data_IF_587145121165
#
_entry.id   IF_587145121165
#
_cell.length_a   1.000
_cell.length_b   1.000
_cell.length_c   1.000
_cell.angle_alpha   90.00
_cell.angle_beta   90.00
_cell.angle_gamma   90.00
#
_symmetry.space_group_name_H-M   'P 1'
#
loop_
_entity.id
_entity.type
_entity.pdbx_description
1 polymer ?
#
# COMPACT_ATOMS: atom_id res chain seq x y z
N UNK A 1 -6.55 28.70 -19.33
CA UNK A 1 -6.09 28.18 -18.19
C UNK A 1 -6.19 26.80 -17.96
N UNK A 2 -5.86 25.36 -18.20
CA UNK A 2 -6.29 24.05 -18.08
C UNK A 2 -6.71 24.05 -16.72
N UNK A 3 -7.70 23.06 -16.28
CA UNK A 3 -8.40 23.20 -14.71
C UNK A 3 -7.04 22.16 -14.28
N UNK A 4 -6.30 22.42 -13.63
CA UNK A 4 -5.26 21.12 -12.56
C UNK A 4 -6.50 20.25 -12.25
N UNK A 5 -7.09 19.45 -12.53
CA UNK A 5 -7.28 18.41 -11.55
C UNK A 5 -6.64 17.03 -10.88
N UNK A 6 -7.46 16.97 -9.61
CA UNK A 6 -6.69 16.13 -9.13
C UNK A 6 -6.15 14.68 -9.71
N UNK A 7 -7.04 13.99 -10.37
CA UNK A 7 -6.51 13.35 -11.44
C UNK A 7 -5.01 13.90 -12.30
N UNK A 8 -4.90 14.92 -12.62
CA UNK A 8 -4.14 14.85 -13.16
C UNK A 8 -2.58 15.28 -12.28
N UNK A 9 -2.81 15.40 -11.59
CA UNK A 9 -1.68 15.59 -10.32
C UNK A 9 -1.29 14.26 -10.02
N UNK A 10 -1.96 13.31 -10.11
CA UNK A 10 -1.96 12.24 -9.86
C UNK A 10 -0.87 11.35 -10.99
N UNK A 11 -1.34 11.57 -12.10
CA UNK A 11 -0.90 11.18 -12.89
C UNK A 11 0.82 11.50 -13.08
N UNK A 12 0.68 12.59 -12.57
CA UNK A 12 2.27 13.25 -13.11
C UNK A 12 3.36 12.86 -11.84
N UNK A 13 2.48 12.82 -10.70
CA UNK A 13 3.14 12.17 -9.92
C UNK A 13 3.46 10.58 -9.80
N UNK A 14 2.50 10.01 -10.36
CA UNK A 14 2.56 8.38 -10.61
C UNK A 14 3.50 8.27 -11.83
N UNK A 15 4.17 9.14 -12.75
CA UNK A 15 4.84 8.57 -13.28
C UNK A 15 6.75 9.37 -13.14
N UNK A 16 6.87 10.32 -12.14
CA UNK A 16 8.27 10.66 -11.39
C UNK A 16 8.11 9.62 -10.40
N UNK A 17 7.32 9.20 -10.34
CA UNK A 17 7.47 7.84 -8.90
C UNK A 17 7.97 6.60 -9.01
N UNK A 18 7.91 6.18 -10.66
CA UNK A 18 7.35 4.97 -11.14
C UNK A 18 9.14 4.55 -11.68
N UNK A 19 9.81 6.04 -11.15
CA UNK A 19 11.63 5.60 -11.61
C UNK A 19 11.97 5.58 -10.10
N UNK A 20 11.96 6.52 -9.48
CA UNK A 20 12.05 7.43 -8.46
C UNK A 20 12.40 6.26 -6.91
N UNK A 21 10.89 5.56 -6.96
CA UNK A 21 11.34 4.29 -5.73
C UNK A 21 12.12 3.64 -5.53
N UNK A 22 12.24 2.81 -7.29
CA UNK A 22 12.92 1.95 -7.59
C UNK A 22 14.34 2.38 -7.54
N UNK A 23 15.44 3.40 -8.03
CA UNK A 23 16.37 3.94 -8.07
C UNK A 23 16.76 4.46 -6.37
N UNK A 24 16.08 4.89 -5.62
CA UNK A 24 16.33 4.60 -4.31
C UNK A 24 16.37 3.70 -3.36
N UNK A 25 15.06 2.48 -3.91
CA UNK A 25 15.77 1.08 -3.28
C UNK A 25 16.85 0.15 -3.66
N UNK A 26 17.41 0.64 -4.82
CA UNK A 26 18.81 -0.22 -5.44
C UNK A 26 19.87 0.42 -4.30
N UNK A 27 19.92 1.75 -5.32
CA UNK A 27 20.86 2.74 -4.37
C UNK A 27 21.15 2.52 -2.60
N UNK A 28 19.98 2.57 -1.98
CA UNK A 28 20.72 2.25 -0.57
C UNK A 28 19.97 1.14 0.20
N UNK A 29 19.99 0.24 -0.32
CA UNK A 29 19.38 -1.32 -0.21
C UNK A 29 19.88 -1.62 1.29
N UNK A 30 20.91 -1.70 1.02
CA UNK A 30 22.18 -1.90 2.37
C UNK A 30 21.75 -1.06 3.64
N UNK A 31 21.89 0.04 3.33
CA UNK A 31 21.77 1.45 4.18
C UNK A 31 20.07 1.15 5.03
N UNK A 32 19.23 0.63 4.20
CA UNK A 32 18.07 0.67 4.65
C UNK A 32 17.96 -1.00 5.32
N UNK A 33 18.23 -1.77 4.45
CA UNK A 33 18.17 -3.09 5.44
C UNK A 33 18.86 -2.90 6.61
N UNK A 34 19.88 -2.49 7.02
CA UNK A 34 20.47 -1.87 8.20
C UNK A 34 19.88 -1.42 8.88
N UNK A 35 19.32 -0.51 8.58
CA UNK A 35 18.14 0.21 9.66
C UNK A 35 17.01 -0.58 9.88
N UNK A 36 16.48 -1.42 8.70
CA UNK A 36 15.58 -2.07 8.89
C UNK A 36 15.91 -2.92 10.48
N UNK A 37 17.03 -3.59 10.55
CA UNK A 37 17.01 -4.99 11.53
C UNK A 37 17.27 -3.71 12.84
N UNK A 38 17.87 -2.92 12.77
CA UNK A 38 17.64 -1.90 14.03
C UNK A 38 16.83 -1.08 14.80
N UNK A 39 15.88 -0.42 13.69
CA UNK A 39 14.89 0.15 13.43
C UNK A 39 13.41 -0.47 13.67
N UNK A 40 13.46 -1.51 13.03
CA UNK A 40 12.14 -2.01 12.09
C UNK A 40 11.24 -1.13 11.25
N UNK A 41 10.31 -0.91 10.73
CA UNK A 41 9.60 -0.38 10.12
C UNK A 41 9.75 0.98 9.53
N UNK A 42 10.58 2.04 10.70
CA UNK A 42 11.16 2.93 10.74
C UNK A 42 12.01 2.90 8.78
N UNK A 43 12.33 1.88 8.57
CA UNK A 43 13.59 2.56 7.40
C UNK A 43 12.59 2.18 6.38
N UNK A 44 11.42 1.99 5.68
CA UNK A 44 10.13 2.26 5.18
C UNK A 44 9.96 3.48 5.01
N UNK A 45 9.54 4.62 5.91
CA UNK A 45 9.37 5.82 6.59
C UNK A 45 10.43 6.49 5.49
N UNK A 46 11.81 6.24 6.08
CA UNK A 46 12.95 6.97 5.51
C UNK A 46 13.35 6.91 3.95
N UNK A 47 12.70 5.38 3.30
CA UNK A 47 12.99 5.33 1.84
C UNK A 47 11.90 6.15 1.67
N UNK A 48 10.60 6.10 1.85
CA UNK A 48 9.34 7.13 1.28
C UNK A 48 9.74 8.61 1.75
N UNK A 49 10.39 8.92 1.88
CA UNK A 49 10.43 10.75 2.80
C UNK A 49 12.09 11.22 1.50
N UNK A 50 12.82 9.63 0.70
CA UNK A 50 13.26 10.12 -0.49
C UNK A 50 12.90 9.96 -1.54
N UNK A 51 12.20 8.68 -2.01
CA UNK A 51 11.83 9.16 -3.22
C UNK A 51 10.49 9.67 -3.33
N UNK A 52 9.35 10.59 -2.31
CA UNK A 52 8.83 11.44 -2.52
C UNK A 52 9.77 12.99 -2.54
N UNK A 53 10.70 12.95 -2.46
CA UNK A 53 11.43 14.42 -3.01
C UNK A 53 10.89 14.73 -4.21
N UNK A 54 11.29 14.06 -5.25
CA UNK A 54 11.43 14.82 -6.71
C UNK A 54 10.06 14.98 -6.90
N UNK A 55 8.96 13.91 -6.67
CA UNK A 55 7.95 13.91 -6.80
C UNK A 55 7.41 15.56 -6.22
N UNK A 56 7.16 15.73 -4.65
CA UNK A 56 6.88 17.30 -3.93
C UNK A 56 8.15 18.39 -4.61
N UNK A 57 9.07 18.20 -4.70
CA UNK A 57 9.94 19.23 -5.65
C UNK A 57 8.87 19.68 -6.93
N UNK A 58 8.84 18.80 -7.88
CA UNK A 58 8.03 19.09 -9.08
C UNK A 58 6.63 19.57 -8.80
N UNK A 59 5.84 18.93 -8.24
CA UNK A 59 4.80 19.23 -7.74
C UNK A 59 4.57 20.97 -7.54
N UNK A 60 5.55 21.12 -6.36
CA UNK A 60 6.42 22.62 -6.05
C UNK A 60 6.26 23.79 -7.19
N UNK A 61 6.82 23.16 -8.19
CA UNK A 61 7.20 24.01 -9.41
C UNK A 61 5.99 24.33 -10.32
N UNK A 62 4.78 23.75 -10.35
CA UNK A 62 3.45 23.89 -10.89
C UNK A 62 2.75 24.34 -9.90
N UNK A 63 3.11 25.11 -8.48
CA UNK A 63 2.31 26.09 -7.62
C UNK A 63 0.98 25.16 -7.16
N UNK A 64 1.62 23.43 -6.75
CA UNK A 64 1.13 22.53 -5.87
C UNK A 64 1.81 22.21 -4.69
N UNK A 65 1.17 22.32 -3.44
CA UNK A 65 1.59 22.13 -2.52
C UNK A 65 1.18 21.08 -1.45
N UNK A 66 1.95 19.55 -1.62
CA UNK A 66 1.47 18.99 -0.78
C UNK A 66 2.66 18.86 0.27
N UNK A 67 1.86 18.19 1.84
CA UNK A 67 3.46 18.11 3.10
C UNK A 67 4.17 16.63 2.33
N UNK A 68 5.39 16.83 2.24
CA UNK A 68 6.96 15.88 2.19
C UNK A 68 6.70 15.23 2.84
N UNK A 69 7.02 13.47 2.59
CA UNK A 69 7.74 12.84 3.63
C UNK A 69 7.15 11.60 3.97
N UNK A 70 6.80 11.21 5.28
CA UNK A 70 5.72 10.04 5.67
C UNK A 70 5.26 10.41 7.28
N UNK A 71 4.16 10.41 6.88
CA UNK A 71 3.71 10.85 8.48
C UNK A 71 2.59 9.68 9.02
N UNK A 72 2.67 9.14 10.27
CA UNK A 72 1.74 7.98 10.45
C UNK A 72 0.70 8.08 10.90
N UNK A 73 0.18 9.39 11.17
CA UNK A 73 -0.85 10.05 11.42
C UNK A 73 -1.56 10.26 10.25
N UNK A 74 -1.28 9.95 9.10
CA UNK A 74 -1.72 10.27 7.70
C UNK A 74 -1.64 9.05 6.92
N UNK A 75 -2.12 7.69 7.71
CA UNK A 75 -1.92 6.54 6.36
C UNK A 75 -2.83 5.79 7.62
N UNK A 76 -2.89 4.27 6.70
CA UNK A 76 -3.69 3.39 6.97
C UNK A 76 -2.94 2.02 6.58
N UNK A 77 -2.80 1.34 7.68
CA UNK A 77 -2.47 -0.12 7.11
C UNK A 77 -3.39 -1.32 6.66
N UNK A 78 -3.69 -1.92 5.64
CA UNK A 78 -4.36 -3.06 5.44
C UNK A 78 -3.71 -4.04 6.09
N UNK A 79 -4.25 -5.35 6.04
CA UNK A 79 -3.69 -6.52 6.69
C UNK A 79 -3.99 -7.23 5.49
N UNK A 80 -2.57 -8.21 5.52
CA UNK A 80 -2.21 -9.16 4.56
C UNK A 80 -1.10 -9.67 4.76
N UNK A 81 -0.26 -10.98 4.00
CA UNK A 81 0.63 -12.02 4.61
C UNK A 81 1.79 -11.11 5.16
N UNK A 82 2.34 -11.57 5.95
CA UNK A 82 3.86 -10.35 6.24
C UNK A 82 4.73 -10.47 5.25
N UNK A 83 4.76 -10.79 4.31
CA UNK A 83 5.81 -10.14 3.58
C UNK A 83 5.28 -9.41 2.26
N UNK A 84 3.89 -8.89 3.09
CA UNK A 84 3.08 -8.15 1.62
C UNK A 84 2.14 -7.62 2.85
N UNK A 85 2.57 -6.31 3.39
CA UNK A 85 1.06 -5.38 3.52
C UNK A 85 1.48 -4.38 2.89
N UNK A 86 0.02 -3.36 3.06
CA UNK A 86 -0.09 -2.67 2.16
C UNK A 86 -0.72 -1.32 3.34
N UNK A 87 0.20 -0.53 2.69
CA UNK A 87 0.09 0.89 3.82
C UNK A 87 -0.36 2.17 2.91
N UNK A 88 -1.51 2.81 2.80
CA UNK A 88 -2.33 4.02 2.22
C UNK A 88 -1.40 5.49 3.05
N UNK A 89 -0.86 6.18 2.39
CA UNK A 89 -0.46 7.22 3.07
C UNK A 89 -1.31 8.61 2.09
N UNK A 90 -1.65 9.18 2.69
CA UNK A 90 -2.29 10.55 2.18
C UNK A 90 -1.95 11.85 2.20
N UNK A 91 -1.69 12.55 1.20
CA UNK A 91 -1.44 13.89 1.08
C UNK A 91 -2.31 15.13 0.58
N UNK A 92 -2.98 15.99 1.38
CA UNK A 92 -3.53 16.42 0.79
C UNK A 92 -3.12 17.61 -0.16
N UNK A 93 -3.52 17.45 -1.01
CA UNK A 93 -3.28 18.74 -2.32
C UNK A 93 -3.68 20.19 -2.19
N UNK A 94 -2.91 21.37 -2.55
CA UNK A 94 -3.31 22.31 -2.05
C UNK A 94 -2.48 23.41 -3.09
N UNK A 95 -3.17 24.56 -3.23
CA UNK A 95 -2.63 25.47 -4.08
C UNK A 95 -1.27 26.52 -3.60
N UNK A 96 -0.75 27.26 -4.16
CA UNK A 96 -0.19 28.18 -3.39
C UNK A 96 -0.96 29.17 -2.74
N UNK A 97 -2.30 29.37 -3.17
CA UNK A 97 -3.16 30.19 -2.34
C UNK A 97 -3.76 29.41 -1.21
N UNK A 98 -3.55 28.23 -0.97
CA UNK A 98 -4.51 27.29 0.38
C UNK A 98 -5.48 26.65 -0.27
N UNK A 99 -6.26 26.81 -1.56
CA UNK A 99 -7.05 25.78 -1.90
C UNK A 99 -7.05 24.22 -1.77
N UNK A 100 -7.65 23.79 -1.29
CA UNK A 100 -7.35 22.37 -1.65
C UNK A 100 -8.19 21.61 -2.39
N UNK A 101 -7.39 21.30 -3.76
CA UNK A 101 -7.75 20.51 -4.52
C UNK A 101 -8.55 18.96 -4.74
N UNK A 102 -8.21 17.97 -3.54
CA UNK A 102 -8.23 16.86 -3.28
C UNK A 102 -6.95 16.07 -2.76
N UNK A 103 -7.17 14.54 -2.92
CA UNK A 103 -5.82 13.98 -2.25
C UNK A 103 -5.45 13.11 -2.62
N UNK A 104 -3.74 12.89 -2.66
CA UNK A 104 -3.19 12.03 -3.19
C UNK A 104 -2.90 10.76 -2.35
N UNK A 105 -2.88 9.69 -2.72
CA UNK A 105 -2.51 8.62 -2.23
C UNK A 105 -1.74 8.08 -2.21
N UNK A 106 -0.05 7.56 -2.08
CA UNK A 106 0.74 6.97 -1.75
C UNK A 106 0.22 5.62 -0.99
N UNK A 107 0.23 4.42 -2.18
CA UNK A 107 -0.08 3.09 -2.11
C UNK A 107 1.30 1.99 -1.73
N UNK A 108 1.53 2.03 -0.72
CA UNK A 108 3.11 1.36 -0.20
C UNK A 108 2.85 0.09 0.21
N UNK A 109 3.65 -1.26 -0.54
CA UNK A 109 3.83 -2.56 -0.18
C UNK A 109 5.40 -2.60 0.56
N UNK A 110 4.71 -3.23 1.78
CA UNK A 110 6.36 -3.59 2.37
C UNK A 110 5.72 -4.76 3.32
N UNK A 111 7.19 -5.35 3.56
CA UNK A 111 7.70 -6.58 4.33
C UNK A 111 7.39 -6.41 5.81
N UNK A 112 6.79 -7.28 6.66
CA UNK A 112 7.05 -7.04 8.00
C UNK A 112 8.37 -7.85 8.57
N UNK A 113 9.11 -8.79 8.18
CA UNK A 113 10.03 -9.28 7.68
C UNK A 113 11.38 -9.27 7.54
N UNK A 114 11.89 -8.23 6.76
CA UNK A 114 12.82 -7.70 6.18
C UNK A 114 12.21 -6.37 5.54
N UNK A 115 13.52 -5.71 4.94
CA UNK A 115 13.57 -4.95 4.13
C UNK A 115 13.50 -5.27 2.57
N UNK A 116 11.97 -5.25 2.30
CA UNK A 116 11.58 -5.71 1.19
C UNK A 116 10.40 -4.92 0.45
N UNK A 117 10.64 -4.92 -0.59
CA UNK A 117 9.74 -4.64 -1.44
C UNK A 117 8.57 -5.53 -2.74
N UNK A 118 7.84 -6.10 -2.08
CA UNK A 118 7.26 -6.98 -3.14
C UNK A 118 6.42 -6.28 -4.50
N UNK A 119 6.13 -4.77 -4.32
CA UNK A 119 5.36 -4.11 -5.19
C UNK A 119 5.96 -2.83 -5.53
N UNK A 120 6.26 -2.21 -6.63
CA UNK A 120 6.15 -0.90 -7.20
C UNK A 120 4.78 -0.29 -5.90
N UNK A 121 5.03 0.93 -5.37
CA UNK A 121 4.19 1.83 -4.82
C UNK A 121 3.79 2.40 -6.03
N UNK A 122 2.59 3.48 -5.73
CA UNK A 122 1.74 3.97 -6.84
C UNK A 122 0.85 4.92 -6.19
N UNK A 123 0.81 5.87 -6.81
CA UNK A 123 -0.37 7.08 -6.41
C UNK A 123 -1.41 6.95 -7.08
N UNK A 124 -2.87 6.94 -6.03
CA UNK A 124 -3.84 6.90 -6.32
C UNK A 124 -4.63 8.67 -6.34
N UNK A 125 -5.51 8.85 -7.02
CA UNK A 125 -6.50 10.69 -6.60
C UNK A 125 -7.76 10.18 -5.79
N UNK A 126 -7.99 10.86 -4.69
CA UNK A 126 -9.34 10.89 -4.64
C UNK A 126 -9.65 12.68 -4.23
N UNK A 127 -10.84 12.63 -4.58
CA UNK A 127 -11.42 13.89 -4.83
C UNK A 127 -11.93 14.83 -3.50
N UNK A 128 -12.09 13.96 -2.37
CA UNK A 128 -12.41 14.12 -1.20
C UNK A 128 -10.35 14.78 0.08
N UNK A 129 -10.93 15.84 0.94
CA UNK A 129 -9.78 16.37 1.91
C UNK A 129 -9.76 16.10 3.37
N UNK A 130 -11.44 15.44 3.96
CA UNK A 130 -11.74 15.22 5.33
C UNK A 130 -11.04 13.90 5.60
N UNK A 131 -10.52 14.00 6.65
CA UNK A 131 -9.90 12.62 7.11
C UNK A 131 -10.51 11.79 7.46
N UNK A 132 -12.18 11.81 7.45
CA UNK A 132 -12.86 10.74 7.52
C UNK A 132 -13.55 10.05 6.62
N UNK A 133 -13.75 11.02 5.73
CA UNK A 133 -13.99 10.61 4.40
C UNK A 133 -12.92 9.90 3.87
N UNK A 134 -11.56 9.85 3.86
CA UNK A 134 -10.35 9.65 2.90
C UNK A 134 -10.10 7.96 3.83
N UNK A 135 -10.36 8.23 5.01
CA UNK A 135 -10.09 6.77 5.45
C UNK A 135 -11.41 5.89 5.35
N UNK A 136 -12.43 6.56 4.81
CA UNK A 136 -13.91 5.81 5.00
C UNK A 136 -13.49 5.37 3.31
N UNK A 137 -12.96 6.39 2.46
CA UNK A 137 -13.18 5.61 1.13
C UNK A 137 -11.11 4.87 0.80
N UNK A 138 -10.17 4.30 1.68
CA UNK A 138 -9.29 3.63 1.65
C UNK A 138 -9.87 2.41 2.32
N UNK A 139 -10.70 2.59 3.19
CA UNK A 139 -11.61 1.16 3.89
C UNK A 139 -12.20 0.64 2.93
N UNK A 140 -12.66 0.96 1.65
CA UNK A 140 -13.05 -0.05 0.45
C UNK A 140 -12.21 -0.26 -0.29
N UNK A 141 -11.85 -1.65 -0.27
CA UNK A 141 -11.30 -2.26 -1.25
C UNK A 141 -11.20 -2.00 -2.27
N UNK A 142 -12.55 -1.68 -3.17
CA UNK A 142 -12.63 -1.27 -4.63
C UNK A 142 -11.75 -0.20 -4.62
N UNK A 143 -11.66 1.21 -3.94
CA UNK A 143 -10.70 2.25 -4.08
C UNK A 143 -9.16 1.89 -4.30
N UNK A 144 -8.54 1.07 -3.70
CA UNK A 144 -6.93 0.28 -3.60
C UNK A 144 -6.63 -0.80 -4.56
N UNK A 145 -7.58 -1.33 -4.89
CA UNK A 145 -7.87 -2.78 -5.38
C UNK A 145 -7.74 -1.72 -6.91
N UNK A 146 -7.30 -1.86 -7.77
CA UNK A 146 -7.40 -1.30 -9.30
C UNK A 146 -6.76 -1.98 -10.79
N UNK A 147 -7.27 -2.55 -11.26
CA UNK A 147 -7.44 -3.56 -12.26
C UNK A 147 -6.57 -2.59 -13.45
N UNK A 148 -7.26 -1.19 -13.45
CA UNK A 148 -6.23 -0.52 -14.71
C UNK A 148 -5.40 0.00 -14.58
N UNK A 149 -4.62 -0.17 -13.32
CA UNK A 149 -3.44 0.29 -12.58
C UNK A 149 -2.17 -1.02 -13.15
N UNK A 150 -1.13 -0.78 -13.61
CA UNK A 150 -0.21 -1.78 -13.80
C UNK A 150 0.69 -1.89 -12.86
N UNK A 151 0.67 -3.47 -12.57
CA UNK A 151 1.07 -3.88 -11.13
C UNK A 151 2.88 -4.60 -11.69
N UNK A 152 3.70 -3.96 -11.08
CA UNK A 152 5.08 -4.43 -10.99
C UNK A 152 5.09 -4.97 -9.55
N UNK A 153 5.76 -6.58 -9.92
CA UNK A 153 5.98 -7.13 -8.62
C UNK A 153 7.80 -7.57 -8.92
N UNK A 154 8.48 -7.32 -7.63
CA UNK A 154 10.01 -8.24 -7.57
C UNK A 154 9.34 -9.33 -7.65
N UNK A 155 10.58 -10.15 -8.04
CA UNK A 155 10.75 -11.30 -7.45
C UNK A 155 10.94 -11.86 -6.19
N UNK A 156 10.12 -13.14 -6.22
CA UNK A 156 10.03 -13.29 -4.22
C UNK A 156 11.31 -14.00 -4.02
N UNK A 157 11.78 -13.73 -2.64
CA UNK A 157 12.66 -14.93 -2.14
C UNK A 157 12.28 -16.28 -2.19
N UNK A 158 13.26 -17.24 -2.74
CA UNK A 158 13.15 -18.47 -2.91
C UNK A 158 12.43 -19.14 -2.08
N UNK A 159 11.17 -19.51 -1.60
CA UNK A 159 10.73 -20.47 -0.68
C UNK A 159 10.62 -21.92 -0.28
N UNK A 160 12.46 -22.06 0.36
CA UNK A 160 12.27 -23.48 0.59
C UNK A 160 11.70 -24.13 1.30
N UNK A 161 11.77 -25.36 1.56
CA UNK A 161 10.92 -26.57 1.67
C UNK A 161 11.53 -27.66 2.62
N UNK A 162 11.32 -27.70 3.98
CA UNK A 162 11.89 -28.38 4.92
C UNK A 162 11.07 -29.17 5.72
N UNK A 163 11.38 -30.61 6.12
CA UNK A 163 10.60 -31.84 6.81
C UNK A 163 9.81 -31.73 7.50
N UNK A 164 10.21 -30.36 8.45
CA UNK A 164 9.60 -30.12 10.48
C UNK A 164 8.41 -29.47 9.99
N UNK A 165 7.56 -30.27 10.35
CA UNK A 165 5.82 -29.67 10.92
C UNK A 165 5.93 -29.13 11.91
N UNK A 166 6.87 -27.49 11.58
CA UNK A 166 6.30 -26.63 12.47
C UNK A 166 5.54 -25.42 11.71
N UNK A 167 4.32 -24.95 12.20
CA UNK A 167 3.15 -23.98 11.41
C UNK A 167 3.91 -22.95 11.95
N UNK A 168 3.87 -21.37 11.31
CA UNK A 168 3.39 -20.07 11.67
C UNK A 168 1.71 -19.70 11.30
N UNK A 169 1.16 -19.11 12.22
CA UNK A 169 -0.29 -18.97 12.12
C UNK A 169 -0.04 -17.22 11.78
N UNK A 170 -1.17 -16.83 10.67
CA UNK A 170 -1.48 -15.13 10.62
C UNK A 170 -2.91 -15.20 10.33
N UNK A 171 -3.38 -13.68 10.41
CA UNK A 171 -4.63 -13.37 10.45
C UNK A 171 -4.77 -11.75 9.65
N UNK A 172 -5.89 -12.16 8.79
CA UNK A 172 -6.15 -10.98 7.88
C UNK A 172 -7.66 -10.38 8.49
N UNK A 173 -7.57 -9.06 9.15
CA UNK A 173 -9.02 -8.60 9.10
C UNK A 173 -9.41 -7.33 8.63
N UNK A 174 -8.96 -7.26 7.39
CA UNK A 174 -9.24 -6.69 5.88
C UNK A 174 -10.41 -7.62 4.82
N UNK A 175 -10.03 -8.99 4.97
CA UNK A 175 -10.50 -9.67 4.03
C UNK A 175 -12.12 -9.27 4.12
N UNK A 176 -12.54 -8.89 4.79
CA UNK A 176 -13.91 -9.54 4.58
C UNK A 176 -14.65 -7.40 3.99
N UNK A 177 -13.47 -6.92 3.73
CA UNK A 177 -13.82 -5.54 2.68
C UNK A 177 -13.76 -6.15 0.94
N UNK A 178 -13.41 -7.04 0.67
CA UNK A 178 -13.70 -7.72 -0.57
C UNK A 178 -14.83 -8.15 -1.07
N UNK A 179 -15.69 -7.94 0.40
CA UNK A 179 -16.95 -8.77 0.39
C UNK A 179 -18.36 -8.07 0.37
N UNK A 180 -17.45 -6.29 0.25
CA UNK A 180 -18.60 -5.32 0.36
C UNK A 180 -19.23 -5.10 -1.37
N UNK A 181 -20.32 -5.24 -1.53
CA UNK A 181 -20.86 -5.40 -2.92
C UNK A 181 -20.91 -3.74 -3.15
N UNK A 182 -20.77 -3.79 -4.73
CA UNK A 182 -20.49 -2.28 -5.13
C UNK A 182 -21.39 -1.42 -5.57
N UNK A 183 -21.42 -0.10 -6.27
CA UNK A 183 -22.33 0.60 -5.79
C UNK A 183 -24.36 0.15 -6.97
N UNK A 184 -23.66 -0.77 -7.47
CA UNK A 184 -24.40 -1.73 -8.37
C UNK A 184 -25.51 -2.90 -7.46
N UNK A 185 -24.48 -3.27 -6.51
CA UNK A 185 -25.64 -3.98 -5.65
C UNK A 185 -24.54 -5.02 -5.95
N UNK A 186 -23.75 -5.25 -6.71
CA UNK A 186 -23.03 -6.89 -7.39
C UNK A 186 -21.85 -7.14 -6.34
N UNK A 187 -22.01 -8.33 -6.11
CA UNK A 187 -20.38 -8.63 -4.98
C UNK A 187 -19.61 -8.98 -6.36
N UNK A 188 -18.30 -8.30 -6.31
CA UNK A 188 -17.05 -8.71 -7.35
C UNK A 188 -16.18 -9.04 -6.46
N UNK A 189 -16.58 -10.50 -6.93
CA UNK A 189 -15.72 -11.84 -6.27
C UNK A 189 -14.03 -11.49 -6.48
N UNK A 190 -13.62 -10.33 -7.11
CA UNK A 190 -12.54 -10.35 -7.98
C UNK A 190 -11.23 -9.84 -6.72
N UNK A 191 -11.73 -9.04 -5.94
CA UNK A 191 -11.47 -8.34 -4.91
C UNK A 191 -11.06 -9.45 -3.47
N UNK A 192 -12.06 -10.30 -3.45
CA UNK A 192 -11.36 -11.82 -2.42
C UNK A 192 -10.76 -12.30 -3.15
N UNK A 193 -10.59 -12.93 -4.48
CA UNK A 193 -9.41 -13.90 -5.41
C UNK A 193 -7.98 -12.72 -5.27
N UNK A 194 -8.03 -11.61 -5.31
CA UNK A 194 -7.13 -11.20 -4.87
C UNK A 194 -6.28 -10.94 -3.99
N UNK A 195 -7.30 -10.87 -3.05
CA UNK A 195 -6.55 -10.60 -1.48
C UNK A 195 -6.47 -12.34 -1.13
N UNK A 196 -7.07 -13.55 -1.17
CA UNK A 196 -6.77 -14.93 -1.09
C UNK A 196 -5.59 -15.36 -1.54
N UNK A 197 -5.47 -14.64 -3.36
CA UNK A 197 -3.81 -14.86 -3.89
C UNK A 197 -3.03 -14.58 -3.03
N UNK A 198 -3.02 -13.46 -2.69
CA UNK A 198 -1.32 -12.66 -1.98
C UNK A 198 -1.38 -13.80 -0.62
N UNK A 199 -2.02 -14.16 -0.30
CA UNK A 199 -1.80 -15.33 1.05
C UNK A 199 -1.01 -16.58 0.49
N UNK A 200 -2.04 -16.69 -1.04
CA UNK A 200 -1.36 -18.72 -1.44
C UNK A 200 -0.25 -18.11 -2.31
N UNK A 201 0.01 -16.67 -2.68
CA UNK A 201 1.31 -16.57 -3.29
C UNK A 201 2.53 -17.19 -2.20
N UNK A 202 2.42 -16.99 -1.19
CA UNK A 202 3.66 -16.75 -0.17
C UNK A 202 3.25 -18.38 1.07
N UNK A 203 2.68 -18.88 0.46
CA UNK A 203 2.68 -20.44 0.66
C UNK A 203 1.36 -20.34 2.10
N UNK A 204 0.89 -19.52 2.26
CA UNK A 204 -0.34 -19.49 3.34
C UNK A 204 -1.66 -20.18 2.59
N UNK A 205 -1.96 -20.80 3.50
CA UNK A 205 -3.17 -21.95 3.17
C UNK A 205 -4.30 -21.26 4.54
N UNK A 206 -5.73 -20.61 3.74
CA UNK A 206 -7.18 -20.37 4.69
C UNK A 206 -7.38 -21.67 5.32
N UNK A 207 -7.03 -21.33 6.81
CA UNK A 207 -7.34 -22.46 8.20
C UNK A 207 -9.34 -22.10 8.03
N UNK A 208 -9.69 -20.87 8.37
CA UNK A 208 -10.60 -20.77 8.69
C UNK A 208 -11.49 -19.17 8.66
N UNK A 209 -12.80 -18.95 8.98
CA UNK A 209 -12.95 -17.43 8.65
C UNK A 209 -14.28 -17.44 9.48
N UNK A 210 -13.86 -16.10 10.00
CA UNK A 210 -14.80 -16.01 11.63
C UNK A 210 -15.47 -14.30 11.85
N UNK A 211 -16.86 -14.73 11.70
CA UNK A 211 -17.42 -13.33 11.83
C UNK A 211 -16.99 -12.79 13.05
N UNK A 212 -16.70 -11.98 14.02
CA UNK A 212 -16.58 -11.16 15.15
C UNK A 212 -16.93 -9.36 15.07
N UNK A 213 -17.95 -8.77 16.00
CA UNK A 213 -18.36 -7.33 15.68
C UNK A 213 -18.51 -6.67 14.02
N UNK A 214 -19.17 -7.40 13.49
CA UNK A 214 -19.03 -6.78 12.08
C UNK A 214 -18.01 -6.80 11.33
N UNK A 215 -16.98 -7.49 11.46
CA UNK A 215 -15.95 -7.56 10.90
C UNK A 215 -15.58 -9.59 10.43
N UNK A 216 -15.28 -9.76 9.63
CA UNK A 216 -14.74 -10.85 9.20
C UNK A 216 -13.09 -10.79 9.16
N UNK A 217 -12.75 -12.22 10.50
CA UNK A 217 -11.35 -12.39 10.34
C UNK A 217 -11.03 -13.74 10.02
N UNK A 218 -9.98 -13.75 8.65
CA UNK A 218 -9.79 -14.85 8.60
C UNK A 218 -8.17 -15.55 8.90
N UNK A 219 -7.97 -16.71 9.33
CA UNK A 219 -7.08 -16.93 10.00
C UNK A 219 -6.23 -18.36 8.38
N UNK A 220 -5.07 -17.84 8.71
CA UNK A 220 -3.59 -18.62 7.30
C UNK A 220 -3.04 -19.00 8.51
N UNK A 221 -2.53 -20.67 7.88
CA UNK A 221 -1.25 -21.31 8.67
C UNK A 221 -0.26 -21.48 7.13
N UNK A 222 1.01 -21.66 7.48
CA UNK A 222 1.72 -22.33 6.64
C UNK A 222 3.06 -23.06 7.16
N UNK A 223 3.50 -24.15 6.49
CA UNK A 223 5.00 -24.38 7.38
C UNK A 223 6.01 -23.72 7.62
N UNK A 224 6.27 -23.84 8.89
CA UNK A 224 7.73 -22.49 8.79
C UNK A 224 8.95 -23.55 7.80
N UNK A 225 9.40 -22.28 7.42
CA UNK A 225 10.89 -22.72 6.33
C UNK A 225 12.06 -21.62 7.93
N UNK A 226 12.68 -22.77 8.28
CA UNK A 226 13.89 -22.74 8.63
C UNK A 226 15.12 -21.79 7.85
#
# INVERSE_FOLDING_TARGET
MQTTTIDSIARTAGDILSHAWKAVYDEKKDELSEMFKKFGDRAYGAWIQQFMAPVTERLAADGIIIRGGFNLNDSIENWGPPEERERCIWYIVKTAEGEELGTLVLQAYHSHRSFFMPRAPRILALEVTDREAIIAALSDASTRIRWDLREERMPQPELHSFPIQRFEYATDTSIGDGLKPAADGQLYSWNLDNALGHWGRYGWELVSVVPVGGKVIAYFKRPLID
#
